data_IF_888759258228
#
_entry.id   IF_888759258228
#
_cell.length_a   1.000
_cell.length_b   1.000
_cell.length_c   1.000
_cell.angle_alpha   90.00
_cell.angle_beta   90.00
_cell.angle_gamma   90.00
#
_symmetry.space_group_name_H-M   'P 1'
#
loop_
_entity.id
_entity.type
_entity.pdbx_description
1 polymer ?
#
# COMPACT_ATOMS: atom_id res chain seq x y z
N UNK A 1 -20.95 17.77 11.21
CA UNK A 1 -19.56 16.98 10.07
C UNK A 1 -18.56 17.83 10.04
N UNK A 2 -17.31 17.16 9.73
CA UNK A 2 -16.23 18.16 9.13
C UNK A 2 -16.63 18.58 8.17
N UNK A 3 -15.72 19.49 7.79
CA UNK A 3 -15.85 20.13 6.20
C UNK A 3 -14.00 20.42 6.20
N UNK A 4 -13.85 19.56 5.07
CA UNK A 4 -12.17 19.88 4.81
C UNK A 4 -11.87 20.61 3.07
N UNK A 5 -11.39 21.65 3.87
CA UNK A 5 -11.05 22.34 2.39
C UNK A 5 -9.70 22.54 2.05
N UNK A 6 -9.04 22.04 0.65
CA UNK A 6 -8.26 21.89 0.05
C UNK A 6 -7.78 22.88 -0.83
N UNK A 7 -6.81 23.78 -0.31
CA UNK A 7 -6.71 25.32 -1.33
C UNK A 7 -5.51 24.94 -2.28
N UNK A 8 -5.23 25.65 -3.69
CA UNK A 8 -3.93 25.31 -4.27
C UNK A 8 -3.85 24.02 -4.59
N UNK A 9 -5.17 23.13 -5.42
CA UNK A 9 -4.98 21.98 -6.05
C UNK A 9 -4.54 22.29 -7.27
N UNK A 10 -3.27 21.97 -7.65
CA UNK A 10 -3.01 22.01 -9.25
C UNK A 10 -3.98 21.58 -10.33
N UNK A 11 -4.65 22.29 -11.03
CA UNK A 11 -5.48 21.61 -12.25
C UNK A 11 -5.12 20.27 -12.85
N UNK A 12 -3.80 19.92 -13.27
CA UNK A 12 -3.40 19.09 -13.39
C UNK A 12 -3.92 17.75 -12.27
N UNK A 13 -4.29 17.77 -11.32
CA UNK A 13 -3.80 16.89 -10.23
C UNK A 13 -5.89 16.97 -10.14
N UNK A 14 -6.43 18.08 -10.22
CA UNK A 14 -7.52 17.99 -10.17
C UNK A 14 -8.33 17.41 -11.39
N UNK A 15 -7.92 17.16 -12.46
CA UNK A 15 -8.49 16.68 -13.44
C UNK A 15 -8.28 15.32 -13.30
N UNK A 16 -6.90 14.59 -12.97
CA UNK A 16 -6.70 13.48 -12.64
C UNK A 16 -7.76 12.54 -11.73
N UNK A 17 -8.04 13.32 -10.42
CA UNK A 17 -8.61 13.07 -9.67
C UNK A 17 -10.24 12.92 -10.58
N UNK A 18 -10.72 13.62 -11.23
CA UNK A 18 -11.79 13.72 -11.95
C UNK A 18 -12.07 12.56 -12.86
N UNK A 19 -10.89 11.92 -13.45
CA UNK A 19 -11.22 11.44 -14.71
C UNK A 19 -11.22 9.98 -13.56
N UNK A 20 -9.89 10.00 -12.86
CA UNK A 20 -10.33 8.57 -11.81
C UNK A 20 -11.70 8.58 -11.08
N UNK A 21 -12.51 9.40 -10.46
CA UNK A 21 -13.68 9.41 -9.94
C UNK A 21 -14.93 8.84 -10.84
N UNK A 22 -15.01 9.34 -12.34
CA UNK A 22 -15.42 8.87 -13.48
C UNK A 22 -15.27 7.85 -13.65
N UNK A 23 -14.33 6.86 -13.83
CA UNK A 23 -13.84 5.65 -14.00
C UNK A 23 -14.61 4.58 -13.37
N UNK A 24 -14.54 5.05 -11.72
CA UNK A 24 -15.12 4.40 -10.89
C UNK A 24 -16.72 4.78 -10.59
N UNK A 25 -17.19 5.58 -11.53
CA UNK A 25 -18.28 6.37 -11.22
C UNK A 25 -18.92 6.52 -10.01
N UNK A 26 -17.94 6.93 -9.01
CA UNK A 26 -17.88 7.78 -7.81
C UNK A 26 -17.85 9.33 -8.00
N UNK A 27 -18.53 10.29 -6.78
CA UNK A 27 -18.12 11.68 -6.55
C UNK A 27 -16.81 11.58 -6.35
N UNK A 28 -15.99 12.85 -6.70
CA UNK A 28 -14.82 13.44 -6.61
C UNK A 28 -14.64 13.52 -4.95
N UNK A 29 -15.48 13.66 -4.62
CA UNK A 29 -15.57 13.93 -2.67
C UNK A 29 -15.22 12.37 -2.01
N UNK A 30 -15.96 11.64 -2.94
CA UNK A 30 -15.86 10.18 -2.26
C UNK A 30 -14.37 9.21 -2.75
N UNK A 31 -14.03 9.63 -4.30
CA UNK A 31 -12.99 9.64 -4.72
C UNK A 31 -11.54 9.84 -3.75
N UNK A 32 -11.62 11.27 -3.51
CA UNK A 32 -10.47 11.51 -2.17
C UNK A 32 -10.38 11.17 -1.16
N UNK A 33 -12.05 10.90 -0.22
CA UNK A 33 -11.75 10.14 0.75
C UNK A 33 -11.76 8.90 0.53
N UNK A 34 -11.56 8.06 0.14
CA UNK A 34 -11.20 6.70 -0.17
C UNK A 34 -9.80 6.71 -0.29
N UNK A 35 -9.07 7.73 -1.08
CA UNK A 35 -8.19 7.79 -1.46
C UNK A 35 -6.60 7.99 0.29
N UNK A 36 -7.72 8.65 1.12
CA UNK A 36 -7.19 9.11 2.35
C UNK A 36 -7.31 8.23 3.04
N UNK A 37 -8.69 7.41 3.15
CA UNK A 37 -8.58 6.68 3.79
C UNK A 37 -7.82 5.06 3.71
N UNK A 38 -7.03 4.89 2.19
CA UNK A 38 -6.26 3.91 2.35
C UNK A 38 -5.00 4.23 2.58
N UNK A 39 -4.40 5.76 2.52
CA UNK A 39 -3.37 5.72 2.98
C UNK A 39 -3.35 5.93 4.67
N UNK A 40 -4.08 6.16 5.32
CA UNK A 40 -4.34 6.02 7.07
C UNK A 40 -4.19 4.74 6.78
N UNK A 41 -4.95 3.72 6.62
CA UNK A 41 -4.59 2.28 6.88
C UNK A 41 -3.52 1.51 6.36
N UNK A 42 -2.83 2.15 4.99
CA UNK A 42 -1.66 1.93 4.73
C UNK A 42 -0.40 2.33 5.63
N UNK A 43 -0.75 3.84 6.49
CA UNK A 43 0.30 4.16 7.37
C UNK A 43 0.19 3.31 8.63
N UNK A 44 -0.83 3.02 9.37
CA UNK A 44 -1.49 2.08 10.09
C UNK A 44 -0.48 0.29 10.36
N UNK A 45 -0.86 0.04 9.23
CA UNK A 45 -0.22 -1.19 8.76
C UNK A 45 1.11 -1.18 8.98
N UNK A 46 2.05 -0.23 8.03
CA UNK A 46 3.34 -0.37 8.26
C UNK A 46 4.36 0.26 9.88
N UNK A 47 3.13 0.62 10.06
CA UNK A 47 3.82 1.44 11.98
C UNK A 47 3.42 -0.01 12.25
N UNK A 48 2.00 -0.92 12.91
CA UNK A 48 1.94 -2.16 13.14
C UNK A 48 2.89 -3.19 12.96
N UNK A 49 3.21 -3.49 11.57
CA UNK A 49 4.77 -3.61 10.95
C UNK A 49 5.52 -3.40 11.84
N UNK A 50 5.77 -2.41 12.12
CA UNK A 50 7.50 -2.12 12.51
C UNK A 50 7.54 -2.00 14.31
N UNK A 51 6.34 -2.55 14.89
CA UNK A 51 6.24 -2.39 15.85
C UNK A 51 6.09 -3.90 16.85
N UNK A 52 6.40 -5.52 15.56
CA UNK A 52 6.04 -6.15 16.08
C UNK A 52 7.95 -6.69 16.33
N UNK A 53 8.01 -7.48 17.20
CA UNK A 53 9.00 -8.26 17.81
C UNK A 53 9.42 -8.59 16.27
N UNK A 54 10.84 -8.62 16.47
CA UNK A 54 11.59 -9.72 15.40
C UNK A 54 11.20 -10.53 15.94
N UNK A 55 11.05 -12.00 15.10
CA UNK A 55 11.14 -13.38 15.13
C UNK A 55 12.47 -14.13 15.20
N UNK A 56 12.71 -14.16 16.09
CA UNK A 56 14.37 -14.71 16.15
C UNK A 56 14.16 -16.41 15.33
N UNK A 57 14.05 -16.95 13.98
CA UNK A 57 14.12 -17.85 13.54
C UNK A 57 15.26 -19.27 14.32
N UNK A 58 16.49 -18.71 15.10
CA UNK A 58 17.10 -19.70 15.04
C UNK A 58 18.23 -19.73 13.94
N UNK A 59 17.70 -19.88 12.93
CA UNK A 59 18.80 -19.60 11.62
C UNK A 59 18.32 -18.91 10.81
N UNK A 60 19.32 -18.71 10.02
CA UNK A 60 19.32 -17.24 8.74
C UNK A 60 18.54 -18.16 7.86
N UNK A 61 17.00 -16.90 7.69
CA UNK A 61 16.31 -17.23 6.77
C UNK A 61 16.53 -17.23 5.28
N UNK A 62 17.64 -16.63 5.05
CA UNK A 62 18.34 -16.08 3.76
C UNK A 62 18.96 -17.87 3.24
N UNK A 63 19.66 -18.25 4.44
CA UNK A 63 20.27 -19.66 4.06
C UNK A 63 19.02 -20.84 3.69
N UNK A 64 17.87 -20.79 4.52
CA UNK A 64 16.90 -21.32 3.97
C UNK A 64 16.43 -21.00 2.95
N UNK A 65 15.99 -20.15 2.61
CA UNK A 65 15.79 -19.36 1.54
C UNK A 65 16.80 -20.03 0.23
N UNK A 66 17.84 -19.72 0.38
CA UNK A 66 18.28 -20.33 -0.59
C UNK A 66 18.94 -22.30 -0.80
N UNK A 67 18.39 -22.57 0.00
CA UNK A 67 18.10 -24.32 0.14
C UNK A 67 17.52 -24.59 -0.62
N UNK A 68 16.42 -24.04 -0.42
CA UNK A 68 14.71 -24.44 -1.24
C UNK A 68 15.03 -23.91 -2.52
N UNK A 69 15.61 -22.49 -2.87
CA UNK A 69 16.09 -22.66 -4.29
C UNK A 69 16.82 -23.10 -5.22
N UNK A 70 17.84 -24.19 -4.43
CA UNK A 70 18.98 -24.88 -5.10
C UNK A 70 18.25 -26.38 -5.02
N UNK A 71 17.18 -26.44 -4.30
CA UNK A 71 16.60 -27.85 -4.63
C UNK A 71 15.53 -27.73 -5.90
N UNK A 72 14.70 -26.53 -5.65
CA UNK A 72 14.17 -26.54 -6.76
C UNK A 72 14.60 -26.38 -7.95
N UNK A 73 16.25 -25.69 -8.70
CA UNK A 73 16.60 -25.33 -9.63
C UNK A 73 16.76 -27.03 -9.82
N UNK A 74 17.23 -27.81 -8.82
CA UNK A 74 17.91 -29.14 -9.10
C UNK A 74 16.36 -30.28 -9.60
N UNK A 75 15.29 -30.18 -9.26
CA UNK A 75 14.32 -30.37 -9.61
C UNK A 75 13.28 -30.19 -10.91
N UNK A 76 13.56 -28.87 -11.68
CA UNK A 76 13.82 -28.11 -12.90
C UNK A 76 14.67 -28.27 -13.78
N UNK A 77 15.98 -29.16 -13.81
CA UNK A 77 16.90 -29.26 -14.67
C UNK A 77 17.13 -30.49 -15.07
#
# INVERSE_FOLDING_TARGET
MANLQVKNVPDSLHERLRRHAQEQNITLGAAVLNAVERELARAEWRRRLAERPTTDLGISAADLLAEVRAERETELG
#
